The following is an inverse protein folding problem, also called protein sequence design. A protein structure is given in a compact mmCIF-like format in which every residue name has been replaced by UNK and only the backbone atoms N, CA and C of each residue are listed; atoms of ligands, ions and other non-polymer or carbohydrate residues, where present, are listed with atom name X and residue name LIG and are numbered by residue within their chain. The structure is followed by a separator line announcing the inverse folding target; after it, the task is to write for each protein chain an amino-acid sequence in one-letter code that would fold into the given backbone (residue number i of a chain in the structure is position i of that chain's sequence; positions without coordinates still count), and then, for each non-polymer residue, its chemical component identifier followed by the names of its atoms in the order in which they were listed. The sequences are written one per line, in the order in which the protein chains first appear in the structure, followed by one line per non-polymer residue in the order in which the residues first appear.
data_IF_945721502433
#
_entry.id   IF_945721502433
#
_cell.length_a   1.000
_cell.length_b   1.000
_cell.length_c   1.000
_cell.angle_alpha   90.00
_cell.angle_beta   90.00
_cell.angle_gamma   90.00
#
_symmetry.space_group_name_H-M   'P 1'
#
loop_
_entity.id
_entity.type
_entity.pdbx_description
1 polymer ?
#
# COMPACT_ATOMS: atom_id res chain seq x y z
N UNK A 1 13.90 -17.01 -11.04
CA UNK A 1 13.71 -16.18 -9.70
C UNK A 1 12.23 -15.73 -9.11
N UNK A 2 11.79 -16.38 -8.09
CA UNK A 2 10.76 -16.14 -6.89
C UNK A 2 10.35 -14.55 -6.89
N UNK A 3 10.46 -13.73 -7.09
CA UNK A 3 9.61 -12.51 -7.27
C UNK A 3 8.48 -12.28 -7.32
N UNK A 4 7.44 -13.15 -7.78
CA UNK A 4 6.10 -13.03 -7.64
C UNK A 4 5.28 -12.46 -8.97
N UNK A 5 4.35 -12.46 -9.61
CA UNK A 5 3.45 -11.97 -10.54
C UNK A 5 2.11 -11.45 -10.13
N UNK A 6 1.92 -10.60 -10.54
CA UNK A 6 0.06 -10.15 -11.35
C UNK A 6 -0.30 -10.17 -12.05
N UNK A 7 -1.20 -11.39 -12.02
CA UNK A 7 -2.29 -11.79 -13.43
C UNK A 7 -3.24 -10.61 -13.53
N UNK A 8 -3.71 -10.26 -15.09
CA UNK A 8 -4.81 -9.37 -15.08
C UNK A 8 -6.03 -10.39 -15.45
N UNK A 9 -7.16 -10.00 -14.92
CA UNK A 9 -8.10 -11.13 -15.34
C UNK A 9 -9.39 -10.28 -15.76
N UNK A 10 -9.87 -10.16 -16.92
CA UNK A 10 -11.44 -9.79 -17.50
C UNK A 10 -12.35 -10.93 -17.09
N UNK A 11 -13.32 -10.05 -17.17
CA UNK A 11 -14.87 -10.74 -16.79
C UNK A 11 -15.49 -10.47 -17.94
N UNK A 12 -16.78 -11.00 -18.55
CA UNK A 12 -17.51 -10.66 -19.60
C UNK A 12 -18.88 -9.04 -18.77
N UNK A 13 -19.03 -9.74 -17.44
CA UNK A 13 -19.96 -9.09 -16.84
C UNK A 13 -19.76 -9.07 -15.47
N UNK A 14 -20.37 -7.88 -14.58
CA UNK A 14 -20.12 -7.84 -12.72
C UNK A 14 -21.08 -9.01 -12.15
N UNK A 15 -21.14 -10.34 -12.85
CA UNK A 15 -21.60 -11.48 -12.28
C UNK A 15 -20.28 -12.59 -12.23
N UNK A 16 -19.08 -11.72 -12.89
CA UNK A 16 -17.71 -12.85 -13.14
C UNK A 16 -17.78 -14.05 -13.84
N UNK A 17 -18.66 -13.61 -15.24
CA UNK A 17 -18.54 -14.57 -15.85
C UNK A 17 -17.69 -14.49 -17.14
N UNK A 18 -17.16 -15.38 -17.55
CA UNK A 18 -15.97 -15.96 -18.60
C UNK A 18 -14.99 -15.19 -18.51
N UNK A 19 -13.91 -15.45 -16.90
CA UNK A 19 -12.61 -15.32 -16.59
C UNK A 19 -11.85 -15.65 -18.08
N UNK A 20 -11.38 -14.11 -18.22
CA UNK A 20 -9.95 -14.62 -19.09
C UNK A 20 -8.61 -14.08 -18.99
N UNK A 21 -7.97 -14.38 -18.95
CA UNK A 21 -6.34 -14.37 -18.30
C UNK A 21 -5.93 -13.14 -19.59
N UNK A 22 -5.78 -11.58 -19.54
CA UNK A 22 -5.20 -11.00 -20.32
C UNK A 22 -3.89 -10.58 -20.46
N UNK A 23 -3.15 -10.50 -19.55
CA UNK A 23 -1.26 -10.06 -19.00
C UNK A 23 -0.84 -10.02 -17.32
N UNK A 24 0.49 -10.38 -17.80
CA UNK A 24 1.03 -10.71 -16.80
C UNK A 24 2.17 -9.71 -16.07
N UNK A 25 2.16 -8.82 -15.29
CA UNK A 25 2.96 -8.42 -14.53
C UNK A 25 4.33 -8.52 -13.71
N UNK A 26 5.44 -8.85 -13.92
CA UNK A 26 6.64 -9.55 -13.09
C UNK A 26 8.14 -9.38 -13.53
N UNK A 27 9.08 -10.16 -13.19
CA UNK A 27 10.12 -9.69 -13.44
C UNK A 27 9.86 -11.05 -14.93
N UNK A 28 10.62 -10.47 -16.17
CA UNK A 28 10.77 -11.02 -17.26
C UNK A 28 9.45 -11.34 -17.95
N UNK A 29 8.01 -10.70 -17.45
CA UNK A 29 6.84 -10.70 -18.95
C UNK A 29 6.96 -9.97 -19.71
N UNK A 30 6.86 -10.00 -20.43
CA UNK A 30 7.05 -9.34 -21.73
C UNK A 30 6.84 -9.72 -23.52
N UNK A 31 5.90 -10.46 -23.43
CA UNK A 31 5.47 -11.92 -24.73
C UNK A 31 4.27 -11.07 -25.09
N UNK A 32 3.19 -9.70 -24.76
CA UNK A 32 2.09 -9.65 -25.30
C UNK A 32 2.23 -8.06 -24.96
N UNK A 33 1.38 -6.82 -25.31
CA UNK A 33 0.59 -5.46 -25.26
C UNK A 33 0.67 -5.50 -23.57
N UNK A 34 -0.19 -7.00 -23.25
CA UNK A 34 -0.43 -6.51 -21.82
C UNK A 34 0.27 -7.24 -20.90
N UNK A 35 1.29 -7.42 -21.06
CA UNK A 35 2.51 -7.96 -20.11
C UNK A 35 3.15 -6.58 -19.75
N UNK A 36 3.85 -6.92 -18.75
CA UNK A 36 4.71 -5.62 -18.06
C UNK A 36 5.93 -6.38 -17.61
N UNK A 37 7.54 -6.33 -17.97
CA UNK A 37 8.37 -6.32 -17.05
C UNK A 37 8.80 -5.63 -16.70
N UNK A 38 8.53 -5.83 -14.88
CA UNK A 38 9.80 -4.54 -14.41
C UNK A 38 11.15 -5.51 -14.00
N UNK A 39 12.11 -4.64 -14.72
CA UNK A 39 13.29 -4.38 -14.17
C UNK A 39 14.03 -4.42 -13.17
N UNK A 40 13.93 -4.21 -12.39
CA UNK A 40 14.40 -3.83 -11.46
C UNK A 40 13.89 -4.65 -9.82
N UNK A 41 12.47 -5.60 -10.49
CA UNK A 41 12.30 -6.43 -9.46
C UNK A 41 13.48 -7.56 -9.25
N UNK A 42 13.64 -8.16 -8.02
CA UNK A 42 14.97 -8.23 -8.15
C UNK A 42 14.39 -10.22 -7.62
N UNK A 43 15.57 -10.90 -7.30
CA UNK A 43 14.94 -12.22 -6.78
C UNK A 43 15.16 -12.72 -5.22
N UNK A 44 13.62 -13.19 -4.81
CA UNK A 44 12.71 -12.75 -3.76
C UNK A 44 12.16 -11.95 -3.01
N UNK A 45 12.06 -10.73 -3.80
CA UNK A 45 11.46 -9.60 -3.61
C UNK A 45 9.30 -9.77 -3.08
N UNK A 46 9.16 -10.96 -3.48
CA UNK A 46 7.67 -11.41 -3.61
C UNK A 46 6.99 -9.99 -3.48
N UNK A 47 6.10 -10.31 -4.41
CA UNK A 47 4.55 -9.61 -4.81
C UNK A 47 3.78 -9.93 -3.57
N UNK A 48 3.22 -9.38 -2.65
CA UNK A 48 2.44 -9.58 -1.26
C UNK A 48 1.11 -8.94 -1.35
N UNK A 49 0.74 -7.55 -2.03
CA UNK A 49 -0.27 -7.25 -2.19
C UNK A 49 -0.74 -6.27 -2.68
N UNK A 50 -1.95 -5.78 -3.61
CA UNK A 50 -2.01 -4.81 -4.77
C UNK A 50 -3.37 -4.11 -4.21
N UNK A 51 -3.36 -3.37 -4.71
CA UNK A 51 -4.61 -2.46 -4.89
C UNK A 51 -5.12 -1.52 -6.18
N UNK A 52 -6.09 -1.61 -6.54
CA UNK A 52 -6.53 -1.39 -7.95
C UNK A 52 -7.50 -0.03 -7.59
N UNK A 53 -7.78 0.95 -8.44
CA UNK A 53 -8.48 2.02 -8.41
C UNK A 53 -10.07 1.45 -9.11
N UNK A 54 -11.17 1.96 -9.16
CA UNK A 54 -12.54 1.78 -9.07
C UNK A 54 -12.26 1.67 -10.89
N UNK A 55 -12.37 2.70 -11.72
CA UNK A 55 -12.08 2.79 -12.91
C UNK A 55 -11.10 1.25 -13.42
N UNK A 56 -10.04 1.20 -12.68
CA UNK A 56 -8.85 0.14 -13.21
C UNK A 56 -8.24 0.26 -13.62
N UNK A 57 -8.01 1.80 -13.95
CA UNK A 57 -6.67 2.33 -14.58
C UNK A 57 -5.16 2.58 -14.22
N UNK A 58 -5.22 2.12 -12.70
CA UNK A 58 -4.32 2.31 -11.58
C UNK A 58 -4.20 1.11 -10.49
N UNK A 59 -3.29 0.83 -10.61
CA UNK A 59 -2.53 -0.57 -9.95
C UNK A 59 -1.31 -0.18 -9.06
N UNK A 60 -0.87 -0.19 -7.85
CA UNK A 60 -0.39 -0.02 -6.35
C UNK A 60 0.04 -2.01 -6.45
N UNK A 61 1.31 -2.20 -6.40
CA UNK A 61 1.71 -3.75 -5.92
C UNK A 61 2.93 -3.63 -5.03
N UNK A 62 2.65 -4.17 -3.96
CA UNK A 62 3.71 -4.36 -2.79
C UNK A 62 4.43 -5.63 -2.57
N UNK A 63 5.59 -5.16 -2.73
CA UNK A 63 6.95 -5.99 -2.61
C UNK A 63 7.97 -6.21 -1.56
N UNK A 64 7.51 -6.90 -0.31
CA UNK A 64 7.70 -6.33 0.81
C UNK A 64 9.00 -6.65 1.39
N UNK A 65 9.56 -7.22 0.09
CA UNK A 65 11.16 -8.02 0.76
C UNK A 65 12.26 -7.45 -0.21
N UNK A 66 11.49 -6.25 -1.00
CA UNK A 66 12.63 -5.71 -1.94
C UNK A 66 13.31 -5.00 -1.12
N UNK A 67 14.65 -5.49 -1.67
CA UNK A 67 15.98 -4.74 -0.91
C UNK A 67 16.61 -3.52 -1.28
N UNK A 68 15.60 -2.71 -1.54
CA UNK A 68 16.16 -1.49 -2.06
C UNK A 68 16.35 -0.89 -3.45
N UNK A 69 16.42 0.05 -4.44
CA UNK A 69 16.90 0.33 -5.85
C UNK A 69 18.11 -0.33 -6.30
N UNK A 70 18.98 0.03 -4.64
CA UNK A 70 20.96 -0.71 -4.50
C UNK A 70 20.60 -2.01 -4.15
N UNK A 71 20.05 -2.78 -3.47
CA UNK A 71 20.15 -3.81 -3.35
C UNK A 71 20.80 -3.94 -1.96
N UNK A 72 20.60 -2.75 -1.32
CA UNK A 72 21.44 -2.72 -0.07
C UNK A 72 21.03 -2.51 1.07
N UNK A 73 19.38 -2.80 1.18
CA UNK A 73 18.41 -2.44 2.00
C UNK A 73 17.62 -3.86 2.55
N UNK A 74 18.19 -4.92 2.84
CA UNK A 74 17.21 -6.22 2.95
C UNK A 74 15.92 -5.95 3.36
N UNK A 75 14.97 -6.56 2.93
CA UNK A 75 13.76 -6.27 2.91
C UNK A 75 12.91 -5.09 3.69
N UNK A 76 13.76 -4.46 3.23
CA UNK A 76 12.81 -3.01 3.85
C UNK A 76 11.83 -2.53 2.83
N UNK A 77 11.50 -3.25 1.92
CA UNK A 77 10.19 -3.31 1.22
C UNK A 77 10.17 -2.32 -0.21
N UNK A 78 8.83 -2.42 -0.77
CA UNK A 78 9.01 -1.17 -1.73
C UNK A 78 7.31 -1.22 -2.63
N UNK A 79 6.53 -0.11 -2.61
CA UNK A 79 5.20 -0.25 -3.65
C UNK A 79 5.80 0.22 -5.24
N UNK A 80 5.29 -0.75 -5.58
CA UNK A 80 4.95 -0.25 -7.60
C UNK A 80 4.29 0.75 -8.21
N UNK A 81 4.12 1.67 -8.75
CA UNK A 81 2.79 2.33 -9.36
C UNK A 81 2.81 1.60 -10.61
N UNK A 82 1.69 1.49 -11.15
CA UNK A 82 1.48 0.83 -12.38
C UNK A 82 0.24 1.51 -13.15
N UNK A 83 0.35 2.36 -14.56
CA UNK A 83 -0.71 2.47 -15.13
C UNK A 83 -1.11 1.74 -15.94
N UNK A 84 -2.04 1.77 -16.67
CA UNK A 84 -3.45 0.81 -17.78
C UNK A 84 -3.49 2.16 -18.80
N UNK A 85 -3.85 1.83 -19.62
CA UNK A 85 -4.44 2.63 -21.07
C UNK A 85 -5.83 2.49 -20.91
N UNK A 86 -6.76 3.68 -20.68
CA UNK A 86 -7.87 4.04 -20.47
C UNK A 86 -8.37 3.80 -21.89
N UNK A 87 -8.98 2.59 -22.52
CA UNK A 87 -9.89 2.51 -23.92
C UNK A 87 -11.23 3.01 -23.57
N UNK A 88 -12.39 3.81 -24.53
CA UNK A 88 -13.29 3.69 -24.51
C UNK A 88 -13.90 2.85 -24.98
N UNK A 89 -15.10 2.08 -24.50
CA UNK A 89 -16.08 0.15 -24.77
C UNK A 89 -16.93 1.75 -26.08
N UNK A 90 -18.05 0.81 -26.54
CA UNK A 90 -18.61 1.25 -27.43
C UNK A 90 -19.96 2.09 -26.83
N UNK A 91 -20.19 1.76 -25.72
CA UNK A 91 -20.52 2.62 -24.81
C UNK A 91 -20.30 3.84 -24.63
N UNK A 92 -18.94 4.44 -24.93
CA UNK A 92 -18.57 5.33 -24.49
C UNK A 92 -18.01 5.75 -23.23
N UNK A 93 -18.20 4.78 -22.26
CA UNK A 93 -17.86 4.26 -20.64
C UNK A 93 -16.21 3.62 -21.16
N UNK A 94 -15.32 4.55 -20.17
CA UNK A 94 -13.85 4.07 -19.28
C UNK A 94 -13.99 2.65 -19.28
N UNK A 95 -13.27 2.02 -20.59
CA UNK A 95 -13.06 0.04 -20.43
C UNK A 95 -11.44 -0.11 -19.98
N UNK A 96 -11.00 -0.39 -18.72
CA UNK A 96 -9.87 -0.87 -18.69
C UNK A 96 -9.35 -2.23 -18.69
N UNK A 97 -9.37 -2.74 -20.49
CA UNK A 97 -8.86 -4.35 -20.49
C UNK A 97 -7.23 -4.27 -20.22
N UNK A 98 -6.79 -3.12 -19.14
CA UNK A 98 -5.40 -3.64 -18.78
C UNK A 98 -4.51 -3.20 -19.75
N UNK A 99 -4.82 -2.75 -21.44
CA UNK A 99 -3.82 -2.10 -21.77
C UNK A 99 -2.02 -1.70 -21.45
N UNK A 100 -1.64 -2.03 -22.31
CA UNK A 100 -0.04 -0.93 -21.97
C UNK A 100 0.38 -1.05 -20.91
N UNK A 101 0.20 -1.66 -19.52
CA UNK A 101 0.66 -1.48 -18.54
C UNK A 101 2.20 -0.78 -18.32
N UNK A 102 2.26 0.13 -17.85
CA UNK A 102 3.35 0.95 -17.70
C UNK A 102 4.08 0.85 -15.92
N UNK A 103 5.04 0.47 -15.69
CA UNK A 103 5.71 0.91 -14.10
C UNK A 103 6.24 2.24 -14.17
N UNK A 104 5.52 2.91 -13.57
CA UNK A 104 5.79 4.79 -13.70
C UNK A 104 6.07 5.57 -12.75
N UNK A 105 6.93 4.09 -11.72
CA UNK A 105 7.53 4.54 -10.65
C UNK A 105 7.17 3.73 -9.46
N UNK A 106 8.24 4.01 -8.59
CA UNK A 106 8.10 2.84 -7.49
C UNK A 106 8.62 4.12 -6.07
N UNK A 107 7.78 3.56 -4.42
CA UNK A 107 7.98 4.14 -3.64
C UNK A 107 8.58 2.74 -2.60
N UNK A 108 9.95 3.67 -2.10
CA UNK A 108 10.91 2.50 -1.42
C UNK A 108 12.04 3.12 -1.03
N UNK A 109 13.24 2.88 -0.36
CA UNK A 109 14.78 3.08 -0.14
C UNK A 109 15.51 3.06 -1.61
N UNK A 110 15.61 4.37 -1.99
CA UNK A 110 16.70 4.13 -2.50
C UNK A 110 16.54 4.95 -4.62
N UNK A 111 14.76 4.66 -4.29
CA UNK A 111 13.91 5.00 -5.53
C UNK A 111 13.90 6.25 -5.56
N UNK A 112 15.10 7.16 -6.33
CA UNK A 112 14.95 8.21 -7.17
C UNK A 112 13.85 8.61 -8.07
N UNK A 113 13.22 9.43 -8.57
CA UNK A 113 12.80 10.11 -9.60
C UNK A 113 13.86 9.97 -10.78
N UNK A 114 13.55 9.31 -12.13
CA UNK A 114 14.22 9.10 -13.18
C UNK A 114 13.97 9.71 -14.44
N UNK A 115 14.45 9.53 -15.57
CA UNK A 115 13.77 9.90 -17.06
C UNK A 115 12.89 9.38 -17.14
N UNK A 116 12.58 7.87 -16.58
CA UNK A 116 11.24 6.88 -17.40
C UNK A 116 10.39 6.46 -15.84
N UNK A 117 11.10 6.42 -14.71
CA UNK A 117 10.33 6.52 -13.68
C UNK A 117 10.02 7.65 -12.68
N UNK A 118 9.71 8.67 -13.61
CA UNK A 118 8.92 9.95 -12.74
C UNK A 118 7.97 10.03 -11.63
N UNK A 119 7.48 8.88 -11.29
CA UNK A 119 6.58 9.09 -9.95
C UNK A 119 7.23 8.21 -9.02
N UNK A 120 8.39 7.92 -9.19
CA UNK A 120 9.17 7.39 -7.59
C UNK A 120 9.42 8.35 -6.79
N UNK A 121 9.44 7.78 -5.67
CA UNK A 121 9.46 8.78 -4.25
C UNK A 121 10.39 7.91 -3.13
N UNK A 122 11.73 8.32 -2.86
CA UNK A 122 12.55 7.40 -2.22
C UNK A 122 12.22 8.23 -0.45
N UNK A 123 12.33 7.03 0.12
CA UNK A 123 12.19 6.75 1.89
C UNK A 123 13.34 6.94 2.46
N UNK A 124 14.35 6.47 2.00
CA UNK A 124 15.72 6.15 2.60
C UNK A 124 16.54 7.86 3.23
N UNK A 125 16.83 8.44 2.08
CA UNK A 125 17.68 9.85 1.81
C UNK A 125 17.52 11.18 1.88
N UNK A 126 16.21 11.40 2.02
CA UNK A 126 15.92 12.64 2.19
C UNK A 126 15.56 13.27 3.61
N UNK A 127 16.15 12.92 4.56
CA UNK A 127 15.86 12.99 6.25
C UNK A 127 13.89 12.99 6.23
N UNK A 128 13.98 11.71 5.73
CA UNK A 128 12.42 11.25 5.78
C UNK A 128 12.74 10.04 6.99
N UNK A 129 13.78 9.27 6.37
CA UNK A 129 14.25 8.14 7.47
C UNK A 129 12.87 7.33 7.88
N UNK A 130 12.52 7.01 6.98
CA UNK A 130 10.93 6.68 7.46
C UNK A 130 11.46 4.57 7.32
N UNK A 131 11.71 4.19 6.40
CA UNK A 131 11.78 3.08 6.46
C UNK A 131 13.25 2.62 6.51
N UNK A 132 13.32 1.60 7.49
CA UNK A 132 14.97 0.63 7.48
C UNK A 132 15.03 -0.71 6.93
N UNK A 133 15.97 -1.39 7.40
CA UNK A 133 16.07 -2.99 6.96
C UNK A 133 15.12 -3.86 7.58
N UNK A 134 14.32 -4.63 7.24
CA UNK A 134 13.17 -5.84 7.43
C UNK A 134 12.12 -4.99 7.68
N UNK A 135 11.52 -3.82 7.60
CA UNK A 135 10.23 -2.98 7.53
C UNK A 135 9.18 -3.50 7.34
N UNK A 136 9.54 -4.82 5.80
CA UNK A 136 8.17 -5.13 5.22
C UNK A 136 7.28 -4.56 4.47
N UNK A 137 7.90 -3.00 4.37
CA UNK A 137 6.52 -2.34 3.45
C UNK A 137 6.59 -2.56 2.34
N UNK A 138 4.57 -2.35 1.95
CA UNK A 138 4.28 -3.10 0.94
C UNK A 138 3.52 -4.31 1.07
N UNK A 139 3.61 -4.56 2.88
CA UNK A 139 2.77 -5.89 3.19
C UNK A 139 1.13 -5.93 2.87
N UNK A 140 0.40 -4.77 2.68
CA UNK A 140 -0.75 -4.58 2.51
C UNK A 140 -0.96 -3.01 2.29
N UNK A 141 -1.59 -2.71 1.09
CA UNK A 141 -2.15 -1.65 0.37
C UNK A 141 -3.80 -1.19 0.27
N UNK A 142 -3.84 0.14 0.53
CA UNK A 142 -4.76 0.56 0.22
C UNK A 142 -4.87 1.81 -0.57
N UNK A 143 -5.73 1.90 -2.11
CA UNK A 143 -5.61 3.08 -2.66
C UNK A 143 -7.07 3.23 -3.02
N UNK A 144 -6.90 5.06 -2.91
CA UNK A 144 -8.88 5.17 -3.25
C UNK A 144 -9.04 5.02 -4.36
N UNK A 145 -10.36 5.36 -4.47
CA UNK A 145 -11.14 5.11 -5.72
C UNK A 145 -10.84 5.91 -6.60
N UNK A 146 -9.92 7.07 -6.78
CA UNK A 146 -9.59 7.85 -7.58
C UNK A 146 -7.66 7.93 -8.00
N UNK A 147 -7.36 7.46 -7.11
CA UNK A 147 -6.01 6.79 -7.01
C UNK A 147 -5.08 7.63 -6.23
N UNK A 148 -5.93 8.67 -5.48
CA UNK A 148 -5.13 10.34 -4.80
C UNK A 148 -4.35 9.92 -3.24
N UNK A 149 -4.68 8.61 -2.58
CA UNK A 149 -4.26 8.31 -1.73
C UNK A 149 -3.79 7.12 -1.15
N UNK A 150 -2.94 6.81 -0.91
CA UNK A 150 -2.46 5.20 -1.01
C UNK A 150 -1.82 4.91 0.58
N UNK A 151 -2.18 4.07 1.57
CA UNK A 151 -2.21 3.65 2.36
C UNK A 151 -1.25 2.54 2.41
N UNK A 152 -0.10 2.15 3.04
CA UNK A 152 0.83 1.37 2.85
C UNK A 152 0.74 0.53 4.62
N UNK A 153 0.91 -0.60 4.82
CA UNK A 153 1.37 -1.30 5.82
C UNK A 153 3.28 -1.46 5.85
N UNK A 154 4.30 -1.14 6.78
CA UNK A 154 5.21 -1.82 7.35
C UNK A 154 4.64 -2.55 8.34
N UNK A 155 4.97 -3.78 8.57
CA UNK A 155 4.53 -4.91 9.27
C UNK A 155 5.83 -5.04 10.81
N UNK A 156 7.04 -4.73 10.08
CA UNK A 156 7.78 -4.92 11.15
C UNK A 156 8.59 -3.63 11.16
N UNK A 157 7.89 -2.54 11.12
CA UNK A 157 8.38 -1.17 11.24
C UNK A 157 8.62 -1.18 12.45
N UNK A 158 10.04 -0.98 13.36
CA UNK A 158 10.44 -0.67 14.66
C UNK A 158 9.80 1.00 15.19
N UNK A 159 9.00 1.83 14.38
CA UNK A 159 8.81 3.29 15.14
C UNK A 159 9.71 4.40 14.70
N UNK A 160 9.61 5.50 14.58
CA UNK A 160 10.11 6.38 14.24
C UNK A 160 11.62 6.94 15.06
N UNK A 161 12.64 6.91 14.06
CA UNK A 161 13.67 7.61 14.13
C UNK A 161 14.36 6.22 15.25
N UNK A 162 13.99 4.79 15.28
CA UNK A 162 14.95 3.89 15.66
C UNK A 162 16.30 3.50 14.55
N UNK A 163 16.89 4.30 14.96
CA UNK A 163 18.07 4.24 14.20
C UNK A 163 18.75 2.47 14.02
N UNK A 164 18.16 1.43 14.91
CA UNK A 164 19.00 0.45 15.20
C UNK A 164 17.26 -0.19 14.95
N UNK A 165 17.17 -1.52 14.11
CA UNK A 165 16.64 -2.54 13.93
C UNK A 165 16.68 -3.26 15.12
N UNK A 166 15.85 -2.97 16.16
CA UNK A 166 16.12 -3.42 17.27
C UNK A 166 15.03 -4.73 17.63
N UNK A 167 14.28 -4.98 16.80
CA UNK A 167 12.99 -6.53 16.15
C UNK A 167 11.59 -6.15 17.11
N UNK A 168 11.40 -4.76 17.81
CA UNK A 168 10.29 -4.52 18.19
C UNK A 168 9.21 -4.78 17.57
N UNK A 169 9.48 -4.69 16.07
CA UNK A 169 8.55 -5.18 15.59
C UNK A 169 6.73 -4.45 15.50
N UNK A 170 6.95 -3.13 15.89
CA UNK A 170 5.68 -2.48 16.07
C UNK A 170 4.52 -2.37 15.06
N UNK A 171 5.32 -1.95 13.73
CA UNK A 171 4.54 -1.91 12.78
C UNK A 171 3.93 -0.40 12.41
N UNK A 172 3.65 -0.23 10.90
CA UNK A 172 3.13 1.07 10.95
C UNK A 172 2.53 1.25 9.73
N UNK A 173 2.05 1.80 9.58
CA UNK A 173 1.49 2.36 8.21
C UNK A 173 1.45 3.84 7.97
N UNK A 174 2.20 3.93 6.44
CA UNK A 174 2.61 5.20 6.04
C UNK A 174 1.46 5.42 4.78
N UNK A 175 1.19 6.91 4.83
CA UNK A 175 0.44 7.47 3.98
C UNK A 175 0.73 8.70 2.69
N UNK A 176 0.56 8.14 1.30
CA UNK A 176 1.13 9.03 0.55
C UNK A 176 0.01 9.54 0.05
N UNK A 177 0.02 11.04 -0.88
CA UNK A 177 -0.36 11.65 -2.05
C UNK A 177 0.04 11.62 -2.85
N UNK A 178 -0.55 11.81 -4.13
CA UNK A 178 -0.61 12.27 -5.65
C UNK A 178 -1.21 13.30 -5.51
N UNK A 179 -0.84 14.18 -6.66
CA UNK A 179 -1.37 15.09 -7.55
C UNK A 179 -2.58 15.11 -8.24
N UNK A 180 -2.57 13.59 -8.41
CA UNK A 180 -3.41 13.43 -9.86
C UNK A 180 -3.93 12.24 -9.76
N UNK A 181 -4.77 11.46 -10.35
CA UNK A 181 -5.01 10.08 -10.45
C UNK A 181 -3.52 9.27 -11.52
N UNK A 182 -3.06 10.05 -11.56
CA UNK A 182 -1.36 9.14 -12.77
C UNK A 182 -0.15 9.08 -11.95
N UNK A 183 -0.60 9.33 -10.35
CA UNK A 183 0.67 9.07 -9.68
C UNK A 183 1.24 9.98 -9.93
N UNK A 184 0.96 11.07 -9.93
CA UNK A 184 2.14 12.45 -10.23
C UNK A 184 2.40 13.14 -8.76
N UNK A 185 3.95 13.66 -8.47
CA UNK A 185 3.77 14.27 -7.43
C UNK A 185 3.44 13.28 -6.26
N UNK A 186 4.32 12.00 -6.36
CA UNK A 186 4.20 11.19 -4.94
C UNK A 186 4.67 12.15 -4.16
N UNK A 187 4.05 11.74 -2.96
CA UNK A 187 4.56 12.90 -1.37
C UNK A 187 4.58 12.11 -0.27
N UNK A 188 5.30 12.00 0.58
CA UNK A 188 4.81 11.44 1.76
C UNK A 188 3.59 11.92 2.56
N UNK A 189 2.88 11.66 3.02
CA UNK A 189 1.86 12.46 3.91
C UNK A 189 2.10 12.47 5.49
N UNK A 190 1.66 11.11 5.82
CA UNK A 190 1.63 10.95 7.37
C UNK A 190 1.87 9.47 7.63
N UNK A 191 2.40 9.08 9.03
CA UNK A 191 2.08 7.77 9.60
C UNK A 191 1.64 7.48 10.82
N UNK A 192 0.89 6.27 10.75
CA UNK A 192 0.16 5.88 12.39
C UNK A 192 0.88 4.87 12.07
N UNK A 193 1.88 5.40 13.64
CA UNK A 193 2.50 3.91 14.10
C UNK A 193 3.39 4.34 15.87
N UNK A 194 3.78 3.27 15.99
CA UNK A 194 5.06 3.93 17.46
C UNK A 194 5.74 4.71 17.35
N UNK A 195 5.64 6.10 18.11
CA UNK A 195 6.35 7.05 18.42
C UNK A 195 6.49 8.21 16.89
N UNK A 196 5.63 8.26 16.11
CA UNK A 196 5.20 9.02 14.90
C UNK A 196 4.51 10.40 15.88
N UNK A 197 5.35 10.99 15.75
CA UNK A 197 5.01 12.76 16.52
C UNK A 197 4.42 13.52 15.58
N UNK A 198 3.71 14.79 15.85
CA UNK A 198 4.14 15.68 14.90
C UNK A 198 3.29 15.94 13.87
N UNK A 199 3.14 17.24 13.39
CA UNK A 199 2.68 17.27 11.65
C UNK A 199 1.00 16.05 12.11
N UNK A 200 1.27 15.19 10.56
CA UNK A 200 -0.24 14.82 10.58
C UNK A 200 -0.21 13.27 11.12
N UNK A 201 1.26 12.83 11.69
CA UNK A 201 1.13 11.77 12.33
C UNK A 201 0.30 11.21 12.94
N UNK A 202 0.21 9.87 13.67
CA UNK A 202 -0.55 9.23 14.45
C UNK A 202 0.26 8.75 15.81
N UNK A 203 0.47 9.26 16.86
CA UNK A 203 1.39 7.93 17.52
C UNK A 203 0.55 6.89 18.50
N UNK A 204 0.96 5.88 18.28
CA UNK A 204 0.55 4.90 18.84
C UNK A 204 0.32 4.12 20.04
N UNK A 205 2.24 4.72 20.57
CA UNK A 205 2.72 4.36 21.38
C UNK A 205 1.75 4.17 22.81
N UNK A 206 1.09 5.07 22.82
CA UNK A 206 -0.32 4.69 23.54
C UNK A 206 -1.25 3.73 24.03
N UNK A 207 -1.08 2.43 22.67
CA UNK A 207 -1.83 1.85 22.43
C UNK A 207 -1.35 0.65 22.72
N UNK A 208 -1.66 -0.25 24.37
CA UNK A 208 -0.88 -1.44 24.73
C UNK A 208 -0.87 -2.71 23.25
N UNK A 209 -0.01 -3.47 22.62
CA UNK A 209 0.15 -4.58 21.78
C UNK A 209 -0.24 -3.49 20.57
N UNK A 210 -0.29 -2.64 20.01
CA UNK A 210 0.19 -2.29 18.67
C UNK A 210 1.07 -2.95 17.65
N UNK A 211 0.23 -3.80 16.58
CA UNK A 211 0.79 -4.38 15.89
C UNK A 211 0.39 -4.09 14.11
N UNK A 212 0.60 -2.81 13.41
CA UNK A 212 -0.28 -2.89 12.23
C UNK A 212 0.35 -4.28 11.19
N UNK A 213 -0.56 -4.86 10.19
CA UNK A 213 -0.65 -5.92 9.76
C UNK A 213 -1.23 -5.48 8.34
N UNK A 214 -2.50 -5.39 8.03
CA UNK A 214 -3.31 -4.84 7.24
C UNK A 214 -4.03 -3.92 7.11
N UNK A 215 -4.47 -2.85 6.07
CA UNK A 215 -4.59 -1.64 5.78
C UNK A 215 -5.99 -1.77 4.98
N UNK A 216 -7.37 -1.07 4.96
CA UNK A 216 -8.20 -0.61 4.31
C UNK A 216 -8.35 1.12 3.96
N UNK A 217 -8.66 1.67 2.93
CA UNK A 217 -8.81 2.83 3.08
C UNK A 217 -10.41 2.72 2.36
N UNK A 218 -11.05 4.03 3.00
CA UNK A 218 -12.34 3.94 2.13
C UNK A 218 -12.01 5.06 0.44
N UNK A 219 -12.93 4.85 0.06
CA UNK A 219 -12.80 5.57 -0.95
C UNK A 219 -12.74 6.94 -1.79
N UNK A 220 -12.97 7.62 -0.33
CA UNK A 220 -12.89 8.98 -0.58
C UNK A 220 -11.38 9.33 0.51
N UNK A 221 -11.10 8.38 0.89
CA UNK A 221 -9.41 8.48 1.82
C UNK A 221 -9.77 9.26 2.75
N UNK A 222 -11.08 9.03 3.68
CA UNK A 222 -11.01 10.00 4.69
C UNK A 222 -11.15 8.56 6.16
N UNK A 223 -11.47 7.34 6.12
CA UNK A 223 -11.22 6.56 6.63
C UNK A 223 -10.11 5.79 6.52
N UNK A 224 -9.81 5.06 7.72
CA UNK A 224 -8.81 3.80 7.56
C UNK A 224 -8.93 2.67 8.27
N UNK A 225 -8.89 1.47 8.07
CA UNK A 225 -9.08 0.21 9.01
C UNK A 225 -7.90 -0.21 8.78
N UNK A 226 -7.00 -0.78 10.15
CA UNK A 226 -6.34 -1.33 10.38
C UNK A 226 -5.87 -2.63 11.27
N UNK A 227 -5.94 -3.86 10.69
CA UNK A 227 -5.95 -4.61 10.89
C UNK A 227 -4.21 -5.13 11.85
N UNK A 228 -4.43 -5.49 13.70
CA UNK A 228 -3.58 -6.22 14.13
C UNK A 228 -3.64 -7.42 14.44
N UNK A 229 -1.94 -7.80 14.04
CA UNK A 229 -1.95 -9.61 14.39
C UNK A 229 -2.12 -9.41 15.86
N UNK A 230 -1.25 -9.07 16.31
CA UNK A 230 -0.54 -8.59 17.73
C UNK A 230 -1.52 -9.05 19.02
N UNK A 231 -2.96 -8.26 18.77
CA UNK A 231 -4.22 -8.08 19.77
C UNK A 231 -5.48 -8.62 19.12
N UNK A 232 -5.47 -9.24 17.81
CA UNK A 232 -6.25 -9.44 16.72
C UNK A 232 -7.29 -8.54 17.27
N UNK A 233 -7.04 -7.17 17.07
CA UNK A 233 -8.34 -5.98 17.15
C UNK A 233 -8.00 -5.33 15.69
N UNK A 234 -8.65 -4.53 15.71
CA UNK A 234 -9.00 -4.06 13.94
C UNK A 234 -9.22 -2.39 14.47
N UNK A 235 -8.46 -1.44 14.08
CA UNK A 235 -8.41 0.10 14.71
C UNK A 235 -8.92 0.62 13.42
N UNK A 236 -10.17 1.64 14.28
CA UNK A 236 -10.24 2.06 12.54
C UNK A 236 -10.41 3.77 13.27
N UNK A 237 -9.72 4.22 12.01
CA UNK A 237 -8.88 6.03 12.39
C UNK A 237 -9.71 6.63 11.27
N UNK A 238 -10.74 7.73 11.63
CA UNK A 238 -10.77 9.23 10.87
C UNK A 238 -9.64 9.82 10.46
N UNK A 239 -9.71 10.72 9.43
CA UNK A 239 -9.29 12.12 9.05
C UNK A 239 -9.99 13.17 9.32
N UNK A 240 -9.50 14.57 9.28
CA UNK A 240 -10.78 15.21 8.89
C UNK A 240 -10.86 15.80 7.41
N UNK A 241 -10.09 15.56 6.68
CA UNK A 241 -10.06 16.14 5.34
C UNK A 241 -9.33 14.60 4.25
N UNK A 242 -9.41 14.88 2.95
CA UNK A 242 -8.29 14.03 2.07
C UNK A 242 -7.17 14.65 2.00
N UNK A 243 -6.62 15.89 3.04
CA UNK A 243 -5.56 16.14 3.13
C UNK A 243 -4.82 15.19 4.15
N UNK A 244 -5.76 14.54 4.93
CA UNK A 244 -4.98 13.34 5.64
C UNK A 244 -4.85 14.49 7.36
N UNK A 245 -5.11 15.24 7.54
CA UNK A 245 -5.47 16.22 8.67
C UNK A 245 -6.07 16.19 9.83
N UNK A 246 -5.82 15.60 11.30
CA UNK A 246 -6.87 15.59 12.53
C UNK A 246 -6.85 13.91 12.52
N UNK A 247 -5.94 13.09 12.14
CA UNK A 247 -5.30 11.82 12.56
C UNK A 247 -6.25 11.53 13.88
N UNK A 248 -7.13 10.71 13.87
CA UNK A 248 -7.69 10.41 15.16
C UNK A 248 -8.62 8.77 15.54
N UNK A 249 -8.41 7.93 16.11
CA UNK A 249 -8.74 6.71 16.70
C UNK A 249 -10.32 6.80 16.82
N UNK A 250 -11.11 6.20 15.98
CA UNK A 250 -12.43 6.60 15.87
C UNK A 250 -13.20 5.55 17.18
N UNK A 251 -12.74 4.00 16.29
CA UNK A 251 -13.12 2.86 16.90
C UNK A 251 -11.91 1.70 17.04
N UNK A 252 -12.34 1.01 18.47
CA UNK A 252 -11.31 -0.56 18.32
C UNK A 252 -12.46 -1.67 18.48
N UNK A 253 -12.15 -2.25 17.60
CA UNK A 253 -13.17 -3.76 17.26
C UNK A 253 -12.34 -5.28 17.76
N UNK A 254 -12.43 -5.81 18.97
CA UNK A 254 -11.61 -6.45 19.39
C UNK A 254 -12.18 -7.57 20.43
N UNK A 255 -11.72 -8.86 20.66
CA UNK A 255 -12.24 -9.41 21.82
C UNK A 255 -11.56 -8.88 23.42
N UNK A 256 -13.03 -8.72 23.94
CA UNK A 256 -12.84 -8.34 25.63
C UNK A 256 -12.83 -6.90 25.79
N UNK A 257 -13.14 -5.91 24.08
CA UNK A 257 -12.91 -4.47 24.32
C UNK A 257 -14.15 -4.21 24.90
N UNK A 258 -14.56 -3.34 26.07
CA UNK A 258 -15.56 -2.63 26.38
C UNK A 258 -15.64 -1.46 26.77
N UNK A 259 -14.86 -0.77 26.49
CA UNK A 259 -14.70 1.12 26.57
C UNK A 259 -15.81 1.53 25.82
N UNK A 260 -16.09 2.58 25.66
CA UNK A 260 -16.82 4.22 24.63
C UNK A 260 -16.01 3.99 23.29
N UNK A 261 -16.67 3.46 22.12
CA UNK A 261 -15.99 3.49 20.64
C UNK A 261 -15.54 1.84 20.67
N UNK A 262 -15.68 1.41 21.47
CA UNK A 262 -14.68 -0.18 21.09
C UNK A 262 -16.47 -1.09 20.70
N UNK A 263 -15.76 -2.05 19.89
CA UNK A 263 -16.67 -3.04 19.94
C UNK A 263 -16.24 -4.63 20.26
N UNK A 264 -17.19 -5.32 21.75
CA UNK A 264 -16.30 -6.32 21.80
C UNK A 264 -16.73 -7.67 21.01
N UNK A 265 -16.09 -8.36 20.44
CA UNK A 265 -16.44 -9.52 19.53
C UNK A 265 -16.13 -11.16 20.27
N UNK A 266 -16.04 -10.94 21.89
CA UNK A 266 -16.10 -12.14 22.42
C UNK A 266 -17.30 -13.25 22.52
N UNK A 267 -18.52 -12.28 22.38
CA UNK A 267 -20.14 -12.71 22.12
C UNK A 267 -20.25 -12.70 21.04
N UNK A 268 -19.60 -12.96 19.99
CA UNK A 268 -20.14 -13.02 18.54
C UNK A 268 -20.26 -14.17 18.16
N UNK A 269 -21.28 -14.99 17.79
CA UNK A 269 -21.90 -16.04 17.74
C UNK A 269 -21.66 -16.40 15.88
N UNK A 270 -20.90 -17.08 15.56
CA UNK A 270 -21.17 -17.15 13.74
C UNK A 270 -22.10 -17.94 14.02
N UNK A 271 -23.12 -17.11 13.21
CA UNK A 271 -24.33 -17.86 12.89
C UNK A 271 -24.31 -18.66 11.45
#
# INVERSE_FOLDING_TARGET
VDSGSVFTIKFDDTNFTNPTHVGTIGHSYNSSSYDLSIGTLGSGDSFTALSLTDDGSRLAVGAMKDDGANGGHSNAGAVYLITFDQTTNSDGNPSTDFNNPTHVGTIGIDYAPTSTLTKSLDLGDNGLDILSNNDQFGNSLGLTADGKILAVSSTKDDGYNTTNDTNDDYGAVHLFTFSDSNFTGATYAASIGNNYTGGKNYDTSGISGWGAAQVAIDGDGNRIAIGDFAEDDIYLFGFEDTSLTGASLQYTIGFGKTGTNELDTSTATLA
#
